data_IF_782134970787
#
_entry.id   IF_782134970787
#
_cell.length_a   1.000
_cell.length_b   1.000
_cell.length_c   1.000
_cell.angle_alpha   90.00
_cell.angle_beta   90.00
_cell.angle_gamma   90.00
#
_symmetry.space_group_name_H-M   'P 1'
#
loop_
_entity.id
_entity.type
_entity.pdbx_description
1 polymer ?
#
# COMPACT_ATOMS: atom_id res chain seq x y z
N UNK A 1 -3.85 30.08 21.49
CA UNK A 1 -3.89 29.00 22.00
C UNK A 1 -3.33 28.04 20.64
N UNK A 2 -2.32 27.26 20.62
CA UNK A 2 -1.60 27.16 19.54
C UNK A 2 -1.75 25.70 18.93
N UNK A 3 -2.51 24.75 17.93
CA UNK A 3 -1.99 23.43 18.34
C UNK A 3 -1.70 23.56 16.58
N UNK A 4 -0.54 23.91 16.59
CA UNK A 4 0.48 23.06 15.85
C UNK A 4 0.60 21.77 15.48
N UNK A 5 -0.56 21.29 14.95
CA UNK A 5 -0.47 19.54 15.06
C UNK A 5 0.46 19.28 13.62
N UNK A 6 1.76 19.68 14.48
CA UNK A 6 3.08 18.32 13.75
C UNK A 6 2.80 16.51 13.19
N UNK A 7 2.15 16.82 12.34
CA UNK A 7 2.35 15.99 11.28
C UNK A 7 2.93 14.95 10.94
N UNK A 8 4.30 15.11 11.89
CA UNK A 8 5.55 14.41 11.62
C UNK A 8 5.43 12.63 11.39
N UNK A 9 4.27 12.36 10.78
CA UNK A 9 4.30 11.25 10.48
C UNK A 9 5.99 10.91 9.04
N UNK A 10 6.94 10.76 9.88
CA UNK A 10 7.68 10.26 8.60
C UNK A 10 6.80 9.42 7.36
N UNK A 11 7.42 9.81 6.78
CA UNK A 11 6.44 9.55 5.06
C UNK A 11 7.58 7.83 5.22
N UNK A 12 6.51 6.89 5.72
CA UNK A 12 6.68 5.54 6.27
C UNK A 12 6.49 4.44 4.74
N UNK A 13 7.75 5.08 4.23
CA UNK A 13 7.54 4.07 2.80
C UNK A 13 6.23 2.74 2.72
N UNK A 14 5.73 3.01 2.03
CA UNK A 14 4.16 1.71 2.35
C UNK A 14 4.65 0.71 1.23
N UNK A 15 4.83 -0.53 1.82
CA UNK A 15 5.57 -1.89 1.35
C UNK A 15 4.30 -2.27 0.95
N UNK A 16 4.54 -3.39 0.02
CA UNK A 16 3.95 -4.56 -0.74
C UNK A 16 2.77 -5.25 0.68
N UNK A 17 3.85 -5.98 1.57
CA UNK A 17 3.12 -6.41 2.84
C UNK A 17 1.88 -5.34 3.70
N UNK A 18 2.16 -3.68 3.34
CA UNK A 18 1.38 -3.03 3.65
C UNK A 18 -0.29 -2.73 2.80
N UNK A 19 0.07 -3.16 1.57
CA UNK A 19 -0.93 -3.30 0.97
C UNK A 19 -1.60 -4.19 0.92
N UNK A 20 -1.11 -5.25 1.22
CA UNK A 20 -2.16 -6.86 0.88
C UNK A 20 -2.51 -7.09 1.81
N UNK A 21 -2.15 -6.38 3.43
CA UNK A 21 -2.56 -6.82 4.63
C UNK A 21 -3.74 -5.76 4.45
N UNK A 22 -3.73 -4.55 4.11
CA UNK A 22 -4.48 -3.37 3.97
C UNK A 22 -5.72 -4.07 2.94
N UNK A 23 -5.55 -4.99 1.88
CA UNK A 23 -6.86 -5.22 0.99
C UNK A 23 -7.36 -6.96 1.59
N UNK A 24 -6.46 -7.49 2.26
CA UNK A 24 -7.09 -8.36 3.35
C UNK A 24 -8.07 -8.23 4.06
N UNK A 25 -8.03 -7.11 4.54
CA UNK A 25 -8.80 -6.73 5.55
C UNK A 25 -10.11 -6.14 5.49
N UNK A 26 -10.54 -5.77 3.75
CA UNK A 26 -11.65 -5.45 3.01
C UNK A 26 -12.02 -7.06 2.44
N UNK A 27 -11.64 -8.29 2.21
CA UNK A 27 -11.58 -8.88 1.08
C UNK A 27 -11.96 -10.10 1.73
N UNK A 28 -13.32 -10.85 1.36
CA UNK A 28 -13.85 -12.31 2.11
C UNK A 28 -12.33 -13.33 2.05
N UNK A 29 -11.54 -13.63 1.31
CA UNK A 29 -10.73 -14.69 0.97
C UNK A 29 -9.35 -14.04 0.27
N UNK A 30 -8.11 -15.04 0.93
CA UNK A 30 -7.07 -14.74 0.27
C UNK A 30 -6.62 -14.56 -1.54
N UNK A 31 -7.76 -15.24 -2.55
CA UNK A 31 -7.77 -15.48 -3.85
C UNK A 31 -8.21 -13.97 -3.90
N UNK A 32 -9.64 -13.53 -3.53
CA UNK A 32 -10.29 -12.06 -3.67
C UNK A 32 -8.85 -11.03 -3.99
N UNK A 33 -8.37 -10.75 -2.66
CA UNK A 33 -7.43 -10.22 -2.31
C UNK A 33 -6.37 -9.95 -3.34
N UNK A 34 -5.73 -11.11 -3.79
CA UNK A 34 -5.32 -11.32 -4.94
C UNK A 34 -5.22 -10.75 -6.09
N UNK A 35 -6.14 -10.73 -6.52
CA UNK A 35 -7.33 -10.38 -7.88
C UNK A 35 -7.14 -8.91 -7.99
N UNK A 36 -7.10 -8.27 -6.49
CA UNK A 36 -7.94 -6.92 -6.07
C UNK A 36 -6.10 -6.42 -6.00
N UNK A 37 -5.32 -6.74 -5.39
CA UNK A 37 -3.96 -6.12 -5.26
C UNK A 37 -3.55 -6.19 -7.10
N UNK A 38 -3.44 -7.23 -7.83
CA UNK A 38 -3.33 -7.72 -9.29
C UNK A 38 -3.89 -6.32 -10.07
N UNK A 39 -5.61 -6.12 -10.16
CA UNK A 39 -5.94 -4.64 -10.46
C UNK A 39 -5.64 -3.89 -10.38
N UNK A 40 -5.22 -3.17 -9.11
CA UNK A 40 -4.70 -1.88 -8.44
C UNK A 40 -3.67 -1.83 -9.39
N UNK A 41 -2.61 -2.91 -9.70
CA UNK A 41 -1.39 -2.51 -10.34
C UNK A 41 -1.50 -2.45 -11.92
N UNK A 42 -2.85 -3.35 -12.10
CA UNK A 42 -2.92 -3.02 -13.49
C UNK A 42 -3.28 -1.69 -14.03
N UNK A 43 -4.29 -1.64 -13.26
CA UNK A 43 -4.80 -0.25 -13.41
C UNK A 43 -4.05 0.85 -13.36
N UNK A 44 -2.66 0.87 -12.94
CA UNK A 44 -1.56 1.72 -12.40
C UNK A 44 -1.89 2.59 -11.46
N UNK A 45 -3.13 2.12 -10.40
CA UNK A 45 -3.33 3.09 -9.01
C UNK A 45 -2.17 2.82 -8.40
N UNK A 46 -1.17 1.94 -8.23
CA UNK A 46 -0.19 1.63 -7.41
C UNK A 46 1.06 1.38 -8.28
N UNK A 47 2.04 1.44 -7.90
CA UNK A 47 3.35 1.09 -8.55
C UNK A 47 4.33 0.20 -7.65
N UNK A 48 4.50 -1.07 -8.15
CA UNK A 48 5.65 -1.39 -7.44
C UNK A 48 6.95 -0.96 -7.55
N UNK A 49 7.76 -0.65 -6.87
CA UNK A 49 9.32 -0.48 -7.20
C UNK A 49 10.16 -0.87 -5.89
N UNK A 50 11.31 -1.09 -6.76
CA UNK A 50 12.28 -1.30 -6.02
C UNK A 50 12.72 -3.19 -6.43
N UNK A 51 13.94 -3.86 -5.91
CA UNK A 51 14.37 -4.93 -5.88
C UNK A 51 13.73 -5.95 -4.95
N UNK A 52 14.10 -7.32 -5.67
CA UNK A 52 13.02 -7.80 -5.31
C UNK A 52 13.92 -8.37 -3.52
N UNK A 53 12.42 -8.43 -2.73
CA UNK A 53 12.87 -8.38 -1.10
C UNK A 53 12.55 -7.00 -0.79
N UNK A 54 12.89 -5.58 -0.99
CA UNK A 54 12.55 -4.04 -0.93
C UNK A 54 11.66 -3.40 -1.72
N UNK A 55 10.30 -4.44 -1.59
CA UNK A 55 9.12 -3.57 -2.65
C UNK A 55 8.48 -2.63 -1.69
N UNK A 56 8.67 -1.52 -2.24
CA UNK A 56 7.82 -0.46 -2.00
C UNK A 56 6.57 -0.09 -2.76
N UNK A 57 5.61 0.57 -2.56
CA UNK A 57 4.33 0.80 -2.90
C UNK A 57 4.28 2.04 -2.93
N UNK A 58 3.84 2.78 -4.29
CA UNK A 58 3.78 3.96 -4.69
C UNK A 58 2.40 4.22 -4.88
N UNK A 59 1.46 4.90 -4.55
CA UNK A 59 0.36 6.08 -5.10
C UNK A 59 1.07 6.97 -6.46
N UNK A 60 -0.10 6.26 -7.58
CA UNK A 60 0.35 6.97 -8.66
C UNK A 60 -0.73 8.07 -8.90
#
# INVERSE_FOLDING_TARGET
MKHEMKNGQHARRSTLGDLVSTVNSVCRNDHEAALAVADLINRRRVKILGPFKNFRVVLH
#
